data_IF_926141894603
#
_entry.id   IF_926141894603
#
_cell.length_a   1.000
_cell.length_b   1.000
_cell.length_c   1.000
_cell.angle_alpha   90.00
_cell.angle_beta   90.00
_cell.angle_gamma   90.00
#
_symmetry.space_group_name_H-M   'P 1'
#
loop_
_entity.id
_entity.type
_entity.pdbx_description
1 polymer ?
#
# COMPACT_ATOMS: atom_id res chain seq x y z
N UNK A 1 28.14 -23.89 39.43
CA UNK A 1 27.66 -24.42 38.21
C UNK A 1 27.88 -23.07 37.42
N UNK A 2 29.36 -23.06 36.52
CA UNK A 2 29.29 -21.80 35.81
C UNK A 2 27.78 -21.54 34.81
N UNK A 3 27.38 -20.69 34.33
CA UNK A 3 25.98 -20.16 33.95
C UNK A 3 26.00 -20.56 32.31
N UNK A 4 25.44 -20.90 32.05
CA UNK A 4 25.43 -20.98 30.73
C UNK A 4 25.68 -20.25 29.92
N UNK A 5 26.23 -20.61 28.58
CA UNK A 5 26.68 -19.78 27.63
C UNK A 5 25.73 -18.88 26.74
N UNK A 6 26.04 -17.99 26.18
CA UNK A 6 25.17 -17.28 25.57
C UNK A 6 24.71 -17.31 24.08
N UNK A 7 23.13 -17.67 23.46
CA UNK A 7 22.81 -18.16 22.37
C UNK A 7 23.72 -17.54 21.44
N UNK A 8 24.39 -18.09 20.39
CA UNK A 8 25.54 -17.61 19.11
C UNK A 8 24.57 -16.77 18.08
N UNK A 9 24.40 -15.40 17.88
CA UNK A 9 23.54 -15.01 17.09
C UNK A 9 23.88 -15.66 15.21
N UNK A 10 22.72 -16.03 14.18
CA UNK A 10 23.39 -16.53 13.32
C UNK A 10 23.85 -15.35 12.32
N UNK A 11 25.08 -16.04 11.69
CA UNK A 11 25.74 -15.10 10.68
C UNK A 11 24.53 -14.29 9.70
N UNK A 12 25.04 -12.55 9.93
CA UNK A 12 24.77 -12.03 8.81
C UNK A 12 24.58 -12.13 7.29
N UNK A 13 25.30 -13.32 6.96
CA UNK A 13 25.09 -13.64 5.85
C UNK A 13 24.53 -14.77 4.99
N UNK A 14 23.15 -15.23 6.13
CA UNK A 14 21.71 -15.71 6.01
C UNK A 14 20.99 -14.98 5.25
N UNK A 15 21.05 -14.01 5.32
CA UNK A 15 19.73 -12.77 4.31
C UNK A 15 20.34 -12.38 2.99
N UNK A 16 22.11 -13.18 2.27
CA UNK A 16 22.45 -12.61 1.10
C UNK A 16 21.63 -13.47 -0.02
N UNK A 17 20.77 -12.92 -0.44
CA UNK A 17 19.47 -13.71 -1.48
C UNK A 17 20.81 -13.16 -2.76
N UNK A 18 20.76 -14.61 -3.15
CA UNK A 18 21.56 -15.26 -4.41
C UNK A 18 20.72 -15.19 -5.89
N UNK A 19 21.34 -13.51 -6.28
CA UNK A 19 21.00 -13.17 -7.56
C UNK A 19 19.85 -14.15 -8.53
N UNK A 20 19.48 -14.18 -9.34
CA UNK A 20 18.48 -14.48 -10.69
C UNK A 20 17.24 -13.90 -11.16
N UNK A 21 16.76 -14.40 -12.41
CA UNK A 21 15.73 -14.58 -13.21
C UNK A 21 14.67 -15.09 -12.44
N UNK A 22 15.37 -16.38 -11.94
CA UNK A 22 14.14 -17.27 -11.00
C UNK A 22 13.57 -16.60 -9.50
N UNK A 23 14.25 -15.26 -9.12
CA UNK A 23 13.92 -14.58 -7.51
C UNK A 23 12.87 -13.12 -8.31
N UNK A 24 13.21 -12.85 -9.29
CA UNK A 24 11.94 -12.37 -9.97
C UNK A 24 10.62 -12.92 -10.49
N UNK A 25 10.52 -13.85 -10.78
CA UNK A 25 9.30 -14.88 -11.12
C UNK A 25 8.65 -14.99 -9.84
N UNK A 26 9.41 -15.85 -8.47
CA UNK A 26 8.98 -15.84 -7.32
C UNK A 26 8.34 -14.72 -6.47
N UNK A 27 8.97 -13.59 -6.59
CA UNK A 27 8.31 -12.44 -6.24
C UNK A 27 7.44 -11.57 -6.73
N UNK A 28 6.69 -12.06 -8.37
CA UNK A 28 5.65 -11.74 -8.64
C UNK A 28 4.91 -12.64 -8.52
N UNK A 29 5.00 -13.65 -8.47
CA UNK A 29 4.24 -14.89 -7.91
C UNK A 29 3.60 -14.51 -6.66
N UNK A 30 4.20 -14.38 -5.43
CA UNK A 30 4.15 -13.58 -4.28
C UNK A 30 2.91 -12.62 -4.46
N UNK A 31 3.62 -11.48 -4.86
CA UNK A 31 3.15 -10.37 -5.06
C UNK A 31 1.05 -10.54 -5.41
N UNK A 32 1.78 -11.84 -6.32
CA UNK A 32 0.33 -12.18 -7.15
C UNK A 32 -0.92 -12.45 -6.12
N UNK A 33 -0.21 -13.62 -4.62
CA UNK A 33 -0.71 -14.05 -4.13
C UNK A 33 -1.59 -13.14 -3.02
N UNK A 34 -0.82 -12.24 -2.48
CA UNK A 34 -0.70 -11.06 -1.85
C UNK A 34 -1.99 -10.26 -2.21
N UNK A 35 -2.07 -9.75 -3.57
CA UNK A 35 -3.04 -9.03 -4.15
C UNK A 35 -4.50 -9.62 -4.15
N UNK A 36 -4.68 -10.82 -4.97
CA UNK A 36 -5.50 -12.02 -4.34
C UNK A 36 -6.19 -12.37 -2.89
N UNK A 37 -5.32 -12.54 -2.02
CA UNK A 37 -5.66 -12.32 -0.44
C UNK A 37 -6.38 -11.33 -0.66
N UNK A 38 -5.51 -9.91 -0.61
CA UNK A 38 -6.80 -8.55 -0.44
C UNK A 38 -8.00 -8.94 -1.01
N UNK A 39 -7.66 -8.77 -2.30
CA UNK A 39 -9.76 -8.67 -2.85
C UNK A 39 -10.08 -9.52 -2.46
N UNK A 40 -10.20 -10.81 -1.55
CA UNK A 40 -10.71 -12.31 -1.43
C UNK A 40 -10.87 -11.75 0.46
N UNK A 41 -10.03 -11.26 0.81
CA UNK A 41 -10.44 -10.68 2.28
C UNK A 41 -10.37 -9.48 3.24
N UNK A 42 -10.28 -8.95 2.53
CA UNK A 42 -10.11 -7.46 2.87
C UNK A 42 -11.34 -6.63 1.97
N UNK A 43 -12.84 -6.27 2.91
CA UNK A 43 -14.00 -5.82 2.48
C UNK A 43 -13.76 -4.01 1.98
N UNK A 44 -12.34 -3.24 2.61
CA UNK A 44 -12.32 -1.91 2.48
C UNK A 44 -11.47 -1.82 1.09
N UNK A 45 -10.30 -2.61 0.41
CA UNK A 45 -9.87 -3.16 -0.06
C UNK A 45 -10.63 -3.26 -1.53
N UNK A 46 -11.71 -3.90 -1.66
CA UNK A 46 -12.26 -4.00 -2.42
C UNK A 46 -13.34 -2.96 -2.82
N UNK A 47 -13.51 -2.36 -1.86
CA UNK A 47 -14.70 -0.45 -2.03
C UNK A 47 -13.40 -0.14 -2.82
N UNK A 48 -12.44 0.31 -2.40
CA UNK A 48 -11.00 1.48 -3.30
C UNK A 48 -10.96 0.75 -4.60
N UNK A 49 -11.03 -0.25 -4.48
CA UNK A 49 -10.75 -0.76 -5.41
C UNK A 49 -11.96 -0.78 -6.64
N UNK A 50 -13.01 -0.96 -6.34
CA UNK A 50 -13.99 -0.29 -6.85
C UNK A 50 -14.10 1.00 -7.42
N UNK A 51 -13.87 2.24 -6.51
CA UNK A 51 -13.53 3.37 -7.01
C UNK A 51 -12.67 3.78 -7.63
N UNK A 52 -11.21 2.85 -7.63
CA UNK A 52 -10.19 3.12 -8.38
C UNK A 52 -10.35 2.69 -9.89
N UNK A 53 -10.72 1.69 -10.01
CA UNK A 53 -11.07 0.87 -11.38
C UNK A 53 -11.63 1.70 -12.53
N UNK A 54 -12.83 2.63 -11.94
CA UNK A 54 -13.26 3.55 -13.13
C UNK A 54 -12.56 5.04 -13.35
N UNK A 55 -12.01 5.26 -12.48
CA UNK A 55 -10.85 6.65 -12.25
C UNK A 55 -9.56 6.10 -13.26
N UNK A 56 -8.93 4.89 -12.90
CA UNK A 56 -7.87 4.36 -13.60
C UNK A 56 -8.20 3.99 -15.50
N UNK A 57 -9.45 4.03 -15.50
CA UNK A 57 -10.16 3.75 -17.12
C UNK A 57 -10.37 5.37 -17.50
N UNK A 58 -10.59 6.12 -16.64
CA UNK A 58 -11.28 7.77 -17.16
C UNK A 58 -10.17 8.03 -17.20
N UNK A 59 -8.65 8.05 -16.87
CA UNK A 59 -7.91 8.83 -16.52
C UNK A 59 -7.17 9.70 -18.04
N UNK A 60 -6.61 8.16 -18.64
CA UNK A 60 -6.15 8.10 -20.36
C UNK A 60 -7.18 9.75 -21.09
N UNK A 61 -8.38 9.40 -20.72
CA UNK A 61 -9.75 10.45 -21.55
C UNK A 61 -9.71 11.89 -21.19
N UNK A 62 -9.18 11.72 -19.52
CA UNK A 62 -9.66 13.04 -18.71
C UNK A 62 -8.04 14.00 -18.97
N UNK A 63 -6.66 13.20 -19.02
CA UNK A 63 -5.95 14.11 -18.80
C UNK A 63 -5.10 14.71 -19.65
N UNK A 64 -5.22 16.23 -19.73
CA UNK A 64 -4.26 17.01 -20.93
C UNK A 64 -2.99 16.88 -21.03
N UNK A 65 -2.38 15.47 -20.71
CA UNK A 65 -1.40 15.76 -20.99
C UNK A 65 -0.40 14.39 -20.31
N UNK A 66 0.72 14.07 -20.82
CA UNK A 66 1.38 12.87 -20.28
C UNK A 66 1.54 13.06 -18.98
N UNK A 67 2.20 13.51 -18.43
CA UNK A 67 2.40 14.36 -16.97
C UNK A 67 1.45 14.25 -16.04
N UNK A 68 0.41 14.89 -16.49
CA UNK A 68 -1.11 15.56 -15.86
C UNK A 68 -1.78 13.37 -15.92
N UNK A 69 -1.75 12.92 -16.89
CA UNK A 69 -1.95 11.48 -16.92
C UNK A 69 -0.98 10.53 -15.46
N UNK A 70 0.45 11.15 -15.67
CA UNK A 70 1.07 10.03 -14.75
C UNK A 70 0.54 10.41 -13.12
N UNK A 71 0.41 11.45 -12.79
CA UNK A 71 0.15 12.06 -11.81
C UNK A 71 -1.01 11.76 -11.13
N UNK A 72 -2.35 11.54 -12.02
CA UNK A 72 -3.66 11.13 -12.01
C UNK A 72 -4.14 9.80 -11.93
N UNK A 73 -3.41 9.12 -12.33
CA UNK A 73 -2.99 7.41 -12.13
C UNK A 73 -2.02 7.28 -10.52
N UNK A 74 -1.07 7.91 -10.64
CA UNK A 74 -0.49 7.76 -9.28
C UNK A 74 -0.79 7.91 -8.22
N UNK A 75 -1.93 9.28 -7.99
CA UNK A 75 -2.64 9.27 -6.99
C UNK A 75 -3.76 8.05 -6.60
N UNK A 76 -4.56 7.55 -7.67
CA UNK A 76 -5.01 6.75 -7.44
C UNK A 76 -4.31 5.26 -7.14
N UNK A 77 -3.35 4.75 -7.48
CA UNK A 77 -2.25 3.46 -7.36
C UNK A 77 -2.19 3.88 -6.09
N UNK A 78 -1.61 5.18 -5.57
CA UNK A 78 -1.42 5.49 -4.07
C UNK A 78 -2.44 4.89 -3.07
N UNK A 79 -3.45 5.20 -3.09
CA UNK A 79 -4.42 4.74 -2.56
C UNK A 79 -4.41 3.23 -2.04
N UNK A 80 -4.33 2.26 -3.38
CA UNK A 80 -4.48 0.93 -3.96
C UNK A 80 -3.12 0.52 -2.71
N UNK A 81 -2.57 0.93 -2.73
CA UNK A 81 -0.97 0.67 -1.95
C UNK A 81 -0.76 1.03 -0.53
N UNK A 82 -1.27 2.54 -0.13
CA UNK A 82 -1.57 2.59 1.50
C UNK A 82 -2.32 1.35 1.97
N UNK A 83 -3.70 1.29 1.27
CA UNK A 83 -4.43 0.34 1.66
C UNK A 83 -3.90 -0.89 2.10
N UNK A 84 -3.05 -1.61 0.90
CA UNK A 84 -2.57 -2.52 1.07
C UNK A 84 -1.47 -2.72 2.28
N UNK A 85 -1.04 -1.72 2.88
CA UNK A 85 0.06 -1.46 4.08
C UNK A 85 -0.93 -1.85 4.92
N UNK A 86 -2.29 -0.48 5.03
CA UNK A 86 -2.74 -0.45 6.41
C UNK A 86 -3.31 -1.34 6.03
N UNK A 87 -4.00 -2.81 5.83
CA UNK A 87 -4.28 -4.29 5.84
C UNK A 87 -3.26 -4.72 6.14
N UNK A 88 -2.15 -4.77 6.04
CA UNK A 88 -1.06 -5.53 6.22
C UNK A 88 -0.74 -5.34 7.76
N UNK A 89 -0.74 -4.11 8.30
CA UNK A 89 -0.37 -3.72 9.75
C UNK A 89 -2.05 -4.29 10.61
N UNK A 90 -3.03 -3.99 10.33
CA UNK A 90 -4.54 -4.62 10.44
C UNK A 90 -3.95 -6.33 10.98
N UNK A 91 -3.68 -7.04 9.76
CA UNK A 91 -3.33 -8.57 10.07
C UNK A 91 -2.09 -8.71 10.92
N UNK A 92 -0.90 -8.15 10.80
CA UNK A 92 -0.27 -7.97 11.97
C UNK A 92 -0.25 -7.39 13.22
N UNK A 93 -1.10 -6.47 13.44
CA UNK A 93 -1.42 -6.77 14.67
C UNK A 93 -2.42 -7.31 15.52
N UNK A 94 -3.62 -8.14 14.41
CA UNK A 94 -4.48 -9.01 14.90
C UNK A 94 -3.55 -10.72 15.17
N UNK A 95 -2.62 -10.74 14.56
CA UNK A 95 -1.80 -11.84 14.91
C UNK A 95 -1.08 -11.76 16.26
N UNK A 96 -0.44 -10.56 16.40
CA UNK A 96 0.38 -10.85 17.79
C UNK A 96 -0.41 -10.47 19.27
N UNK A 97 -1.71 -9.94 19.01
CA UNK A 97 -3.19 -9.03 20.03
C UNK A 97 -3.57 -10.70 20.96
N UNK A 98 -3.23 -11.17 21.66
CA UNK A 98 -4.28 -12.10 22.05
C UNK A 98 -4.95 -10.94 24.10
N UNK A 99 -4.47 -9.28 24.18
CA UNK A 99 -5.29 -8.90 25.37
C UNK A 99 -4.61 -7.72 24.29
N UNK A 100 -6.15 -6.11 24.54
CA UNK A 100 -5.96 -5.07 23.98
C UNK A 100 -4.33 -4.17 24.65
N UNK A 101 -4.04 -4.28 23.43
CA UNK A 101 -2.74 -2.90 23.35
C UNK A 101 -2.88 -1.66 22.61
N UNK A 102 -2.64 -0.47 23.73
CA UNK A 102 -3.11 0.91 23.70
C UNK A 102 -2.39 0.95 21.86
N UNK A 103 -0.93 0.52 21.83
CA UNK A 103 -0.02 1.25 21.05
C UNK A 103 -0.33 0.36 19.40
N UNK A 104 -0.99 -0.97 19.42
CA UNK A 104 -1.68 -1.67 18.57
C UNK A 104 -3.18 -0.98 17.35
N UNK A 105 -3.57 -0.35 18.87
CA UNK A 105 -4.82 0.47 18.42
C UNK A 105 -4.40 1.93 17.72
N UNK A 106 -3.70 2.42 17.89
CA UNK A 106 -2.98 3.50 17.95
C UNK A 106 -2.22 3.90 16.18
N UNK A 107 -1.22 2.29 15.95
CA UNK A 107 -0.89 2.07 14.79
C UNK A 107 -1.74 1.56 13.64
N UNK A 108 -3.09 1.37 14.37
CA UNK A 108 -4.55 1.14 13.42
C UNK A 108 -5.24 2.28 12.53
N UNK A 109 -5.19 2.85 13.90
CA UNK A 109 -5.40 4.13 13.61
C UNK A 109 -4.84 5.35 12.58
N UNK A 110 -3.47 5.16 12.65
CA UNK A 110 -2.42 5.74 11.82
C UNK A 110 -2.33 5.17 10.56
N UNK A 111 -2.54 3.85 10.54
CA UNK A 111 -3.10 3.33 9.33
C UNK A 111 -3.91 4.02 8.41
N UNK A 112 -5.01 3.38 9.15
CA UNK A 112 -6.71 4.26 8.22
C UNK A 112 -6.80 5.62 8.19
N UNK A 113 -6.18 6.33 8.84
CA UNK A 113 -5.29 8.02 8.96
C UNK A 113 -4.98 8.51 7.45
N UNK A 114 -3.93 7.31 6.84
CA UNK A 114 -3.07 7.61 5.76
C UNK A 114 -3.91 7.13 4.37
N UNK A 115 -4.67 5.92 4.57
CA UNK A 115 -5.49 5.60 3.52
C UNK A 115 -6.52 6.96 2.77
N UNK A 116 -7.25 7.74 4.46
CA UNK A 116 -7.50 8.70 4.42
C UNK A 116 -6.86 9.94 3.65
N UNK A 117 -6.07 10.10 4.13
CA UNK A 117 -5.20 11.42 3.43
C UNK A 117 -5.09 11.02 1.92
N UNK A 118 -4.56 9.52 1.21
CA UNK A 118 -4.90 9.30 -0.15
C UNK A 118 -5.81 9.68 -0.70
N UNK A 119 -7.08 9.24 -0.18
CA UNK A 119 -8.47 9.39 -0.44
C UNK A 119 -8.51 10.92 -0.74
N UNK A 120 -8.21 11.80 0.06
CA UNK A 120 -8.57 13.29 0.21
C UNK A 120 -7.39 13.70 -0.83
N UNK A 121 -6.42 13.00 -1.36
CA UNK A 121 -5.49 13.81 -2.65
C UNK A 121 -5.39 13.34 -3.38
N UNK A 122 -6.93 12.34 -4.06
CA UNK A 122 -7.22 11.73 -5.86
C UNK A 122 -7.91 13.22 -6.41
N UNK A 123 -8.84 13.21 -4.91
CA UNK A 123 -9.85 14.57 -6.00
C UNK A 123 -9.30 15.78 -6.07
N UNK A 124 -8.22 15.68 -4.67
CA UNK A 124 -7.77 17.12 -5.07
C UNK A 124 -6.82 17.38 -6.22
N UNK A 125 -6.05 16.07 -6.51
CA UNK A 125 -4.70 16.06 -7.75
C UNK A 125 -6.07 16.73 -8.74
N UNK A 126 -7.41 15.49 -8.86
CA UNK A 126 -7.80 15.86 -10.15
C UNK A 126 -8.64 16.69 -10.12
N UNK A 127 -8.69 17.18 -9.64
CA UNK A 127 -9.31 18.84 -9.40
C UNK A 127 -8.05 20.26 -9.87
N UNK A 128 -7.37 20.16 -9.62
CA UNK A 128 -5.97 20.44 -9.66
C UNK A 128 -5.83 20.42 -11.26
N UNK A 129 -5.95 19.46 -11.95
CA UNK A 129 -5.34 18.70 -12.98
C UNK A 129 -6.53 19.10 -14.21
N UNK A 130 -7.54 19.21 -13.76
CA UNK A 130 -9.15 19.43 -14.59
C UNK A 130 -9.59 20.61 -15.31
N UNK A 131 -9.47 21.45 -13.80
CA UNK A 131 -9.67 22.79 -13.50
C UNK A 131 -8.99 23.90 -14.13
N UNK A 132 -9.70 24.33 -14.71
CA UNK A 132 -9.24 25.86 -15.83
C UNK A 132 -7.77 26.41 -15.03
N UNK A 133 -6.83 26.91 -15.55
CA UNK A 133 -5.61 27.14 -14.91
C UNK A 133 -6.69 28.75 -14.40
N UNK A 134 -6.40 29.62 -13.31
CA UNK A 134 -6.50 30.74 -12.99
C UNK A 134 -6.56 31.64 -14.29
N UNK A 135 -7.35 32.41 -14.35
CA UNK A 135 -7.17 33.64 -15.39
C UNK A 135 -5.72 34.32 -15.40
N UNK A 136 -4.82 34.40 -13.93
CA UNK A 136 -3.68 35.35 -13.94
C UNK A 136 -2.14 34.08 -13.94
N UNK A 137 -2.58 33.33 -14.74
CA UNK A 137 -1.48 32.81 -15.51
C UNK A 137 -1.07 33.25 -17.16
#
# INVERSE_FOLDING_TARGET
MPAPAPPTSPPAAAYKSRGGIGRVFRALRYSWAGLRAAVRHEAAFRQELLLAAPLLVAAPFLAPGRWQLLVMVASVVAVLVVELLNSAIEALADAVSLELQPLLGRAKDLGSAAVLLTLLGVPFTWGLVLLPAPPWR
#
